data_IF_114772591516
#
_entry.id   IF_114772591516
#
_cell.length_a   1.000
_cell.length_b   1.000
_cell.length_c   1.000
_cell.angle_alpha   90.00
_cell.angle_beta   90.00
_cell.angle_gamma   90.00
#
_symmetry.space_group_name_H-M   'P 1'
#
loop_
_entity.id
_entity.type
_entity.pdbx_description
1 polymer ?
#
# COMPACT_ATOMS: atom_id res chain seq x y z
N UNK A 1 -6.56 26.70 -8.78
CA UNK A 1 -5.88 25.88 -9.46
C UNK A 1 -6.73 24.50 -9.44
N UNK A 2 -6.22 23.48 -10.22
CA UNK A 2 -7.14 22.17 -9.67
C UNK A 2 -6.13 21.31 -9.02
N UNK A 3 -7.36 20.51 -8.31
CA UNK A 3 -6.80 19.72 -7.13
C UNK A 3 -5.78 18.60 -7.82
N UNK A 4 -4.61 18.73 -7.17
CA UNK A 4 -3.40 17.29 -7.79
C UNK A 4 -3.71 15.90 -6.87
N UNK A 5 -3.97 14.60 -7.28
CA UNK A 5 -4.47 13.54 -6.79
C UNK A 5 -3.32 13.16 -5.32
N UNK A 6 -2.20 12.59 -5.66
CA UNK A 6 -0.75 12.67 -4.49
C UNK A 6 -0.03 14.16 -4.04
N UNK A 7 -1.00 15.27 -4.50
CA UNK A 7 -0.21 16.38 -3.77
C UNK A 7 -1.39 17.07 -2.82
N UNK A 8 -2.53 16.70 -2.98
CA UNK A 8 -3.33 16.75 -2.17
C UNK A 8 -4.46 15.82 -2.20
N UNK A 9 -5.11 15.08 -2.53
CA UNK A 9 -5.84 14.27 -2.59
C UNK A 9 -5.24 13.19 -1.17
N UNK A 10 -4.50 12.46 -2.00
CA UNK A 10 -3.78 11.61 -1.18
C UNK A 10 -3.74 11.77 0.42
N UNK A 11 -2.60 13.38 0.85
CA UNK A 11 -2.25 13.37 2.16
C UNK A 11 -3.84 14.14 2.86
N UNK A 12 -5.13 14.51 2.22
CA UNK A 12 -5.94 14.69 3.06
C UNK A 12 -6.92 13.40 3.50
N UNK A 13 -7.01 12.30 2.50
CA UNK A 13 -7.39 10.85 2.89
C UNK A 13 -6.19 10.60 4.13
N UNK A 14 -5.27 10.52 4.15
CA UNK A 14 -4.47 10.52 5.07
C UNK A 14 -4.40 10.95 6.76
N UNK A 15 -4.53 12.59 6.51
CA UNK A 15 -5.15 13.55 7.40
C UNK A 15 -6.74 12.83 8.12
N UNK A 16 -7.58 12.52 7.20
CA UNK A 16 -8.72 11.69 7.79
C UNK A 16 -9.04 11.13 8.61
N UNK A 17 -7.89 10.20 7.92
CA UNK A 17 -7.62 8.92 8.96
C UNK A 17 -8.26 7.92 7.47
N UNK A 18 -8.74 8.42 6.28
CA UNK A 18 -9.80 7.61 5.56
C UNK A 18 -8.83 5.59 5.40
N UNK A 19 -7.25 6.30 4.92
CA UNK A 19 -6.09 5.32 4.67
C UNK A 19 -5.68 4.45 5.99
N UNK A 20 -6.28 4.81 6.85
CA UNK A 20 -5.77 3.81 8.16
C UNK A 20 -6.40 2.49 8.07
N UNK A 21 -5.43 2.09 8.68
CA UNK A 21 -5.34 0.45 9.38
C UNK A 21 -6.77 0.44 9.80
N UNK A 22 -7.56 0.84 10.83
CA UNK A 22 -8.70 1.34 11.22
C UNK A 22 -10.17 1.36 10.37
N UNK A 23 -9.56 1.74 9.16
CA UNK A 23 -10.64 1.87 8.18
C UNK A 23 -9.98 1.60 6.63
N UNK A 24 -10.26 1.77 5.57
CA UNK A 24 -10.11 1.51 4.87
C UNK A 24 -8.82 1.04 4.21
N UNK A 25 -7.67 0.81 4.91
CA UNK A 25 -6.15 0.93 4.55
C UNK A 25 -5.86 -0.48 5.62
N UNK A 26 -6.88 -0.88 5.90
CA UNK A 26 -6.60 -2.43 6.50
C UNK A 26 -6.68 -3.23 5.38
N UNK A 27 -6.08 -4.38 5.81
CA UNK A 27 -5.70 -5.68 4.47
C UNK A 27 -7.56 -5.71 3.89
N UNK A 28 -8.34 -6.05 4.51
CA UNK A 28 -10.31 -6.42 4.01
C UNK A 28 -10.47 -4.92 3.38
N UNK A 29 -9.85 -3.63 3.81
CA UNK A 29 -10.42 -3.10 3.62
C UNK A 29 -11.74 -2.67 4.66
N UNK A 30 -12.37 -1.67 4.20
CA UNK A 30 -14.16 -1.65 4.79
C UNK A 30 -14.91 -1.40 3.57
N UNK A 31 -16.43 -2.20 3.44
CA UNK A 31 -17.20 -1.93 3.02
C UNK A 31 -17.04 -2.32 1.10
N UNK A 32 -16.23 -3.43 0.95
CA UNK A 32 -16.01 -3.52 0.00
C UNK A 32 -14.84 -2.57 -0.64
N UNK A 33 -14.35 -1.62 -0.09
CA UNK A 33 -13.66 -0.62 -0.07
C UNK A 33 -12.25 -0.56 0.25
N UNK A 34 -10.93 -0.66 -0.35
CA UNK A 34 -9.57 -0.67 0.21
C UNK A 34 -9.00 0.52 -0.45
N UNK A 35 -7.98 1.70 0.67
CA UNK A 35 -7.23 2.05 0.23
C UNK A 35 -5.58 1.72 0.62
N UNK A 36 -4.41 2.20 0.03
CA UNK A 36 -3.03 1.56 0.39
C UNK A 36 -2.86 2.36 1.85
N UNK A 37 -2.48 1.58 2.88
CA UNK A 37 -2.08 2.59 4.22
C UNK A 37 -1.15 3.12 4.24
N UNK A 38 -2.18 4.82 4.54
CA UNK A 38 -1.55 5.71 4.10
C UNK A 38 -0.96 6.80 3.19
N UNK A 39 -1.91 6.15 2.00
CA UNK A 39 -1.65 6.44 0.58
C UNK A 39 0.12 6.41 0.06
N UNK A 40 0.17 4.52 0.53
CA UNK A 40 1.51 4.25 0.02
C UNK A 40 1.59 4.12 -1.47
N UNK A 41 0.18 3.42 -2.14
CA UNK A 41 0.22 3.11 -3.36
C UNK A 41 -0.89 4.05 -3.82
N UNK A 42 -0.38 5.39 -4.25
CA UNK A 42 -1.45 6.45 -5.16
C UNK A 42 -2.05 5.91 -6.31
N UNK A 43 -1.36 5.39 -6.88
CA UNK A 43 -1.83 4.57 -8.27
C UNK A 43 -3.25 3.83 -8.04
N UNK A 44 -2.79 3.27 -7.21
CA UNK A 44 -3.91 1.41 -6.33
C UNK A 44 -4.96 2.65 -5.82
N UNK A 45 -4.80 3.35 -4.92
CA UNK A 45 -6.07 4.57 -4.26
C UNK A 45 -6.76 5.24 -5.73
N UNK A 46 -6.23 5.29 -6.39
CA UNK A 46 -6.52 6.33 -7.41
C UNK A 46 -7.60 5.11 -8.21
N UNK A 47 -6.93 4.34 -8.77
CA UNK A 47 -8.06 3.38 -9.16
C UNK A 47 -8.71 2.78 -8.37
N UNK A 48 -8.45 2.30 -7.01
CA UNK A 48 -10.00 2.02 -6.07
C UNK A 48 -10.69 3.14 -5.93
N UNK A 49 -10.41 4.51 -5.96
CA UNK A 49 -11.49 5.68 -6.22
C UNK A 49 -12.43 5.55 -7.29
N UNK A 50 -11.60 5.29 -8.71
CA UNK A 50 -12.22 6.31 -9.73
C UNK A 50 -12.89 4.24 -10.55
N UNK A 51 -12.10 3.61 -10.25
CA UNK A 51 -12.60 1.51 -10.66
C UNK A 51 -14.18 1.83 -11.00
N UNK A 52 -14.71 1.28 -11.61
CA UNK A 52 -15.91 0.81 -12.17
C UNK A 52 -16.53 -0.24 -10.48
N UNK A 53 -16.17 -0.40 -9.60
CA UNK A 53 -16.38 -0.85 -8.70
C UNK A 53 -17.99 -0.40 -7.89
N UNK A 54 -18.86 -0.74 -8.34
CA UNK A 54 -20.31 -0.54 -7.97
C UNK A 54 -20.34 -1.18 -6.85
N UNK A 55 -20.81 -0.27 -5.50
CA UNK A 55 -21.19 -0.16 -4.89
C UNK A 55 -22.83 0.01 -4.96
N UNK A 56 -23.61 -1.28 -4.08
CA UNK A 56 -25.21 -0.71 -3.60
C UNK A 56 -25.69 0.48 -3.77
N UNK A 57 -24.88 1.58 -3.23
CA UNK A 57 -24.81 2.72 -3.06
C UNK A 57 -24.26 3.63 -4.00
N UNK A 58 -23.50 3.28 -4.91
CA UNK A 58 -23.69 4.17 -5.67
C UNK A 58 -21.90 4.04 -6.74
N UNK A 59 -21.62 5.09 -7.19
CA UNK A 59 -20.01 5.41 -7.42
C UNK A 59 -19.13 6.01 -6.64
N UNK A 60 -17.79 5.18 -6.16
CA UNK A 60 -17.19 6.31 -5.68
C UNK A 60 -16.93 7.53 -5.70
N UNK A 61 -16.70 7.35 -6.80
CA UNK A 61 -16.39 8.70 -8.19
C UNK A 61 -17.48 9.18 -8.75
N UNK A 62 -18.21 10.33 -8.69
CA UNK A 62 -19.43 10.41 -9.97
C UNK A 62 -19.08 11.90 -10.95
N UNK A 63 -17.99 11.64 -11.92
CA UNK A 63 -17.93 12.79 -13.26
C UNK A 63 -19.34 13.86 -13.16
N UNK A 64 -20.64 13.23 -13.50
CA UNK A 64 -21.50 13.21 -14.38
C UNK A 64 -22.30 14.43 -12.93
N UNK A 65 -22.58 13.64 -11.62
CA UNK A 65 -22.40 14.48 -10.55
C UNK A 65 -21.47 14.14 -9.71
N UNK A 66 -21.16 14.96 -9.18
CA UNK A 66 -19.86 15.25 -8.34
C UNK A 66 -20.55 14.95 -6.84
N UNK A 67 -21.52 15.69 -6.33
CA UNK A 67 -22.18 15.78 -5.09
C UNK A 67 -22.80 14.30 -4.73
N UNK A 68 -22.70 13.48 -5.79
CA UNK A 68 -23.81 11.87 -5.53
C UNK A 68 -22.41 10.98 -5.76
N UNK A 69 -21.22 11.73 -5.52
CA UNK A 69 -19.47 10.93 -5.62
C UNK A 69 -19.82 10.08 -3.44
N UNK A 70 -19.73 8.56 -3.19
CA UNK A 70 -19.50 8.05 -2.19
C UNK A 70 -18.66 8.70 -1.52
N UNK A 71 -17.80 8.95 -2.39
CA UNK A 71 -16.39 9.78 -1.43
C UNK A 71 -16.69 11.19 -0.18
N UNK A 72 -17.55 12.05 -0.87
CA UNK A 72 -17.96 12.95 -0.43
C UNK A 72 -19.59 12.72 0.72
N UNK A 73 -20.73 11.59 -0.18
CA UNK A 73 -21.86 11.55 0.79
C UNK A 73 -21.31 10.91 2.04
N UNK A 74 -20.44 9.81 2.20
CA UNK A 74 -20.13 8.73 2.89
C UNK A 74 -19.52 9.73 4.36
N UNK A 75 -18.22 10.50 3.91
CA UNK A 75 -17.81 11.12 4.65
C UNK A 75 -18.68 11.96 5.84
N UNK A 76 -19.51 13.05 5.21
CA UNK A 76 -20.44 13.69 5.46
C UNK A 76 -21.79 13.43 5.90
N UNK A 77 -21.51 11.59 6.07
CA UNK A 77 -22.64 11.07 6.86
C UNK A 77 -24.09 11.43 6.17
N UNK A 78 -23.95 11.78 5.35
CA UNK A 78 -25.56 11.85 3.99
C UNK A 78 -26.42 10.17 3.40
N UNK A 79 -25.40 9.48 3.32
CA UNK A 79 -25.72 7.91 4.04
C UNK A 79 -24.74 7.12 4.88
N UNK A 80 -25.50 6.22 4.96
CA UNK A 80 -24.66 5.65 6.23
C UNK A 80 -23.09 4.86 5.80
N UNK A 81 -22.40 5.84 7.18
CA UNK A 81 -21.31 5.60 6.94
C UNK A 81 -20.88 4.63 8.68
N UNK A 82 -20.12 3.51 8.36
CA UNK A 82 -19.61 2.96 9.86
C UNK A 82 -18.29 4.12 10.36
N UNK A 83 -17.62 4.75 9.93
CA UNK A 83 -16.88 5.54 10.28
C UNK A 83 -17.63 6.70 11.00
N UNK A 84 -18.69 6.87 10.95
CA UNK A 84 -19.42 8.50 11.09
C UNK A 84 -19.07 9.44 10.47
N UNK A 85 -19.04 10.79 10.87
CA UNK A 85 -18.83 11.89 10.31
C UNK A 85 -17.77 11.98 10.26
N UNK A 86 -16.93 12.58 8.93
CA UNK A 86 -16.01 12.50 9.52
C UNK A 86 -15.32 14.18 8.65
N UNK A 87 -16.12 14.24 7.72
CA UNK A 87 -15.59 16.15 7.21
C UNK A 87 -17.46 16.65 6.91
N UNK A 88 -17.55 17.66 7.50
CA UNK A 88 -18.84 18.66 7.51
C UNK A 88 -18.77 19.39 5.34
N UNK A 89 -20.15 19.19 5.28
CA UNK A 89 -20.27 19.76 3.93
C UNK A 89 -19.70 21.16 3.68
N UNK A 90 -19.37 21.53 2.81
CA UNK A 90 -18.90 22.92 2.62
C UNK A 90 -17.51 23.22 3.21
N UNK A 91 -16.98 22.66 3.85
CA UNK A 91 -15.85 22.71 4.42
C UNK A 91 -14.63 22.92 3.32
N UNK A 92 -13.44 22.96 3.76
CA UNK A 92 -12.08 22.94 3.04
C UNK A 92 -11.86 21.80 2.12
N UNK A 93 -12.18 20.66 3.16
CA UNK A 93 -11.60 19.30 2.77
C UNK A 93 -13.40 18.57 1.63
N UNK A 94 -14.32 19.08 2.16
CA UNK A 94 -15.01 19.13 1.17
C UNK A 94 -15.01 19.34 -0.01
N UNK A 95 -15.02 20.94 -0.24
CA UNK A 95 -14.31 21.98 -1.10
C UNK A 95 -13.41 20.91 -1.86
N UNK A 96 -12.01 20.51 -1.52
CA UNK A 96 -11.16 20.31 -2.46
C UNK A 96 -11.28 18.94 -3.06
N UNK A 97 -11.95 17.97 -2.30
CA UNK A 97 -12.52 16.61 -3.29
C UNK A 97 -13.62 17.23 -4.29
N UNK A 98 -14.24 18.03 -3.67
CA UNK A 98 -15.66 17.99 -4.67
C UNK A 98 -14.89 18.56 -5.65
N UNK A 99 -14.26 20.08 -5.80
CA UNK A 99 -13.03 20.43 -7.20
C UNK A 99 -12.20 19.01 -7.85
N UNK A 100 -11.66 18.52 -7.48
CA UNK A 100 -10.95 17.12 -7.71
C UNK A 100 -11.95 16.78 -8.77
N UNK A 101 -12.89 15.83 -7.95
CA UNK A 101 -14.54 15.53 -9.04
C UNK A 101 -14.58 16.59 -10.51
N UNK A 102 -14.82 17.57 -9.79
CA UNK A 102 -15.19 18.21 -11.00
C UNK A 102 -14.28 18.68 -11.94
N UNK A 103 -13.07 18.46 -11.53
CA UNK A 103 -11.86 18.60 -12.75
C UNK A 103 -11.96 17.31 -13.57
N UNK A 104 -12.45 16.14 -13.24
CA UNK A 104 -12.32 14.98 -13.65
C UNK A 104 -11.37 13.69 -13.17
N UNK A 105 -11.49 14.21 -11.74
CA UNK A 105 -10.71 13.20 -10.50
C UNK A 105 -9.60 13.08 -10.98
N UNK A 106 -8.59 13.71 -12.32
CA UNK A 106 -7.74 13.01 -12.49
C UNK A 106 -6.50 12.78 -11.64
N UNK A 107 -5.57 11.38 -11.99
CA UNK A 107 -4.61 10.40 -11.15
C UNK A 107 -3.13 11.51 -11.45
N UNK A 108 -2.50 10.36 -11.48
CA UNK A 108 -1.46 11.06 -12.16
C UNK A 108 -0.89 11.05 -13.69
N UNK A 109 -0.32 12.55 -13.85
CA UNK A 109 -0.14 12.68 -15.10
C UNK A 109 0.59 11.57 -15.90
N UNK A 110 0.07 10.94 -16.76
CA UNK A 110 0.43 9.68 -17.48
C UNK A 110 1.93 9.72 -18.26
N UNK A 111 2.52 11.17 -18.35
CA UNK A 111 3.56 11.64 -19.25
C UNK A 111 4.97 11.43 -17.94
N UNK A 112 4.66 11.00 -17.02
CA UNK A 112 6.34 10.81 -15.80
C UNK A 112 6.01 9.18 -15.19
N UNK A 113 5.30 8.40 -15.80
CA UNK A 113 5.29 7.13 -15.80
C UNK A 113 6.07 6.72 -16.70
N UNK A 114 7.03 5.88 -16.14
CA UNK A 114 7.16 4.41 -16.87
C UNK A 114 6.09 3.45 -17.09
N UNK A 115 5.96 3.41 -18.56
CA UNK A 115 4.40 2.27 -18.49
C UNK A 115 4.76 1.21 -18.06
N UNK A 116 4.36 1.15 -17.27
CA UNK A 116 3.79 -0.14 -16.22
C UNK A 116 2.36 -0.27 -16.12
N UNK A 117 1.37 -1.10 -16.93
CA UNK A 117 -0.01 -1.03 -17.07
C UNK A 117 -0.10 -1.30 -15.80
N UNK A 118 -1.86 -0.56 -15.35
CA UNK A 118 -2.46 -0.83 -14.31
C UNK A 118 -2.64 -2.41 -14.07
N UNK A 119 -2.80 -3.39 -14.92
CA UNK A 119 -3.07 -4.78 -14.75
C UNK A 119 -2.16 -5.85 -15.30
N UNK A 120 -1.05 -4.98 -15.88
CA UNK A 120 0.14 -6.38 -15.69
C UNK A 120 0.62 -6.69 -14.47
N UNK A 121 0.57 -7.47 -14.09
CA UNK A 121 1.27 -8.08 -13.02
C UNK A 121 2.38 -8.31 -13.34
N UNK A 122 3.22 -7.76 -11.99
CA UNK A 122 5.27 -7.81 -12.43
C UNK A 122 5.43 -8.71 -13.14
N UNK A 123 5.94 -8.58 -14.04
CA UNK A 123 6.95 -9.60 -15.30
C UNK A 123 7.74 -9.87 -14.56
N UNK A 124 8.08 -10.41 -14.01
CA UNK A 124 9.23 -11.24 -13.03
C UNK A 124 10.25 -11.98 -14.00
N UNK A 125 11.41 -11.55 -14.08
CA UNK A 125 12.13 -12.67 -14.89
C UNK A 125 12.22 -14.23 -14.14
N UNK A 126 12.75 -15.10 -15.02
CA UNK A 126 12.63 -16.56 -14.73
C UNK A 126 13.77 -16.54 -13.57
N UNK A 127 14.59 -16.37 -13.67
CA UNK A 127 15.50 -16.30 -12.93
C UNK A 127 15.89 -15.77 -11.71
N UNK A 128 14.95 -14.82 -11.43
CA UNK A 128 14.11 -13.95 -9.86
C UNK A 128 13.24 -15.04 -9.42
N UNK A 129 11.99 -15.50 -10.14
CA UNK A 129 11.37 -16.46 -9.88
C UNK A 129 12.23 -17.85 -9.15
N UNK A 130 13.49 -18.33 -10.09
CA UNK A 130 13.86 -19.59 -9.74
C UNK A 130 14.73 -19.16 -8.54
N UNK A 131 15.07 -18.26 -8.13
CA UNK A 131 15.74 -17.42 -7.36
C UNK A 131 15.03 -17.66 -5.61
N UNK A 132 13.88 -17.46 -6.02
CA UNK A 132 12.88 -17.32 -5.15
C UNK A 132 12.59 -18.50 -4.87
N UNK A 133 12.33 -19.51 -5.37
CA UNK A 133 11.58 -21.10 -5.21
C UNK A 133 12.90 -21.67 -4.30
N UNK A 134 14.47 -21.49 -5.07
CA UNK A 134 15.29 -22.36 -4.57
C UNK A 134 15.67 -22.18 -3.27
N UNK A 135 16.10 -20.87 -2.89
CA UNK A 135 16.81 -20.24 -1.91
C UNK A 135 16.00 -19.18 -1.13
N UNK A 136 15.24 -18.40 -1.17
CA UNK A 136 14.60 -17.71 -0.66
C UNK A 136 13.77 -17.92 -0.14
N UNK A 137 12.44 -18.57 -0.93
CA UNK A 137 11.22 -19.10 0.04
C UNK A 137 12.22 -19.95 1.08
N UNK A 138 12.71 -21.18 1.27
CA UNK A 138 13.33 -21.91 1.97
C UNK A 138 13.88 -21.13 3.45
N UNK A 139 14.78 -20.00 2.65
CA UNK A 139 15.33 -19.16 3.97
C UNK A 139 14.14 -18.22 4.96
N UNK A 140 13.32 -17.44 3.95
CA UNK A 140 12.22 -17.06 4.78
C UNK A 140 11.18 -17.86 6.01
N UNK A 141 11.11 -19.52 5.36
CA UNK A 141 10.49 -20.24 6.18
C UNK A 141 11.20 -20.93 7.16
N UNK A 142 12.09 -21.13 6.72
CA UNK A 142 13.54 -21.09 8.60
C UNK A 142 14.12 -20.73 9.06
N UNK A 143 13.79 -19.29 8.96
CA UNK A 143 14.37 -18.08 10.02
C UNK A 143 13.44 -16.85 10.21
N UNK A 144 12.34 -16.84 9.36
CA UNK A 144 11.51 -15.23 9.56
C UNK A 144 9.95 -15.81 9.57
N UNK A 145 9.40 -17.26 9.25
CA UNK A 145 8.08 -17.62 9.18
C UNK A 145 7.03 -17.85 10.87
N UNK A 146 8.02 -18.51 11.69
CA UNK A 146 7.82 -18.70 12.48
C UNK A 146 7.20 -17.33 13.29
N UNK A 147 7.91 -16.44 13.19
CA UNK A 147 7.36 -15.18 13.73
C UNK A 147 6.83 -13.65 13.41
N UNK A 148 6.80 -14.30 11.67
CA UNK A 148 6.22 -13.19 10.71
C UNK A 148 5.45 -13.55 9.88
N UNK A 149 4.67 -15.26 10.11
CA UNK A 149 3.63 -15.97 9.37
C UNK A 149 2.48 -15.64 9.98
N UNK A 150 1.63 -16.64 9.10
CA UNK A 150 -0.02 -16.51 9.53
C UNK A 150 -0.56 -16.62 10.90
N UNK A 151 0.28 -17.59 11.71
CA UNK A 151 0.18 -17.73 13.02
C UNK A 151 0.49 -16.32 13.89
N UNK A 152 2.00 -15.88 13.48
CA UNK A 152 2.47 -14.61 14.45
C UNK A 152 2.27 -13.84 13.50
N UNK A 153 2.33 -12.39 13.83
CA UNK A 153 2.81 -11.30 13.13
C UNK A 153 3.51 -10.17 14.25
N UNK A 154 4.54 -10.37 14.71
CA UNK A 154 5.66 -9.94 15.57
C UNK A 154 5.70 -9.02 14.81
N UNK A 155 5.62 -7.09 15.64
CA UNK A 155 5.78 -6.27 14.85
C UNK A 155 4.86 -5.61 13.96
N UNK A 156 3.93 -6.49 13.20
CA UNK A 156 2.56 -6.27 12.47
C UNK A 156 3.03 -6.49 11.46
N UNK A 157 4.54 -7.24 11.08
CA UNK A 157 4.92 -7.68 9.93
C UNK A 157 4.55 -8.78 9.77
N UNK A 158 4.20 -9.10 8.54
CA UNK A 158 3.84 -10.74 8.11
C UNK A 158 4.62 -10.53 6.71
N UNK A 159 5.31 -11.53 6.29
CA UNK A 159 6.13 -11.86 5.37
C UNK A 159 5.98 -12.86 4.27
N UNK A 160 4.72 -13.58 4.21
CA UNK A 160 4.39 -14.87 3.74
C UNK A 160 3.84 -14.48 2.00
N UNK A 161 3.32 -12.98 2.36
CA UNK A 161 2.99 -12.43 0.41
C UNK A 161 3.86 -11.24 0.12
N UNK A 162 4.04 -11.39 -1.20
CA UNK A 162 5.31 -10.09 -1.50
C UNK A 162 3.97 -9.14 -1.02
N UNK A 163 2.88 -8.73 -0.77
CA UNK A 163 2.28 -7.38 -1.10
C UNK A 163 2.13 -7.13 0.22
N UNK A 164 2.30 -8.27 1.56
CA UNK A 164 2.49 -7.91 3.18
C UNK A 164 4.15 -7.25 3.16
N UNK A 165 4.55 -7.64 2.33
CA UNK A 165 6.31 -7.74 2.78
C UNK A 165 6.89 -6.30 2.32
N UNK A 166 6.02 -5.63 0.91
CA UNK A 166 6.04 -4.12 0.57
C UNK A 166 5.09 -3.48 1.18
N UNK A 167 4.19 -3.69 2.20
CA UNK A 167 3.40 -3.15 3.01
C UNK A 167 4.34 -2.84 4.56
N UNK A 168 5.18 -3.81 5.08
CA UNK A 168 6.09 -3.94 6.60
C UNK A 168 4.72 -4.09 7.24
N UNK A 169 5.81 -3.29 8.54
CA UNK A 169 4.97 -3.72 9.69
C UNK A 169 4.59 -2.46 10.57
N UNK A 170 4.73 -2.96 11.81
CA UNK A 170 4.55 -0.93 13.07
C UNK A 170 5.43 -0.15 12.74
N UNK A 171 6.63 -0.17 12.16
CA UNK A 171 7.67 0.46 11.81
C UNK A 171 7.35 1.76 10.81
N UNK A 172 6.10 1.05 10.06
CA UNK A 172 5.78 2.23 8.64
C UNK A 172 6.86 2.41 7.55
N UNK A 173 7.93 1.67 7.87
CA UNK A 173 8.53 1.12 6.58
C UNK A 173 8.14 -0.25 5.91
N UNK A 174 8.56 -0.10 4.52
CA UNK A 174 8.41 -1.47 3.85
C UNK A 174 9.22 -2.63 4.07
N UNK A 175 9.06 -3.90 4.63
CA UNK A 175 10.25 -4.51 5.12
C UNK A 175 10.78 -5.01 3.73
N UNK A 176 10.36 -5.00 2.31
CA UNK A 176 11.10 -4.98 0.82
C UNK A 176 10.94 -3.38 0.11
N UNK A 177 11.83 -2.75 -0.37
CA UNK A 177 11.45 -1.65 -1.46
C UNK A 177 12.26 -3.04 -2.91
N UNK A 178 11.54 -3.00 -3.77
CA UNK A 178 11.93 -4.01 -5.21
C UNK A 178 12.69 -2.77 -5.79
N UNK A 179 13.96 -3.40 -6.33
CA UNK A 179 14.62 -2.68 -7.14
C UNK A 179 15.83 -2.07 -5.87
N UNK A 180 15.58 -1.89 -4.39
CA UNK A 180 16.02 -0.62 -3.56
C UNK A 180 16.68 -1.26 -2.46
N UNK A 181 17.93 -2.45 -2.62
CA UNK A 181 18.37 -2.68 -1.38
C UNK A 181 18.53 -1.96 -0.09
N UNK A 182 19.30 -0.62 -0.48
CA UNK A 182 19.58 0.17 1.23
C UNK A 182 18.01 0.93 1.19
N UNK A 183 17.07 0.69 1.05
CA UNK A 183 15.85 0.86 1.03
C UNK A 183 14.58 -0.28 1.88
N UNK A 184 15.41 -1.20 1.93
CA UNK A 184 14.39 -2.50 2.25
C UNK A 184 15.09 -2.78 3.67
N UNK A 185 14.05 -2.36 4.63
CA UNK A 185 14.08 -2.54 6.20
C UNK A 185 14.05 -4.25 6.25
N UNK A 186 14.11 -5.08 5.59
CA UNK A 186 14.78 -6.51 5.73
C UNK A 186 16.47 -6.80 5.72
N UNK A 187 16.92 -5.86 5.00
CA UNK A 187 18.31 -6.00 4.62
C UNK A 187 19.09 -5.41 6.09
N UNK A 188 18.36 -4.35 6.56
CA UNK A 188 18.95 -3.22 7.31
C UNK A 188 19.10 -4.42 8.47
N UNK A 189 17.82 -5.41 8.79
CA UNK A 189 17.65 -6.07 10.02
C UNK A 189 18.72 -7.44 10.15
N UNK A 190 18.50 -8.02 8.78
CA UNK A 190 18.97 -8.98 9.09
C UNK A 190 20.90 -9.25 8.33
N UNK A 191 21.23 -7.79 8.12
CA UNK A 191 22.96 -7.66 8.20
C UNK A 191 23.03 -7.16 9.79
N UNK A 192 22.27 -6.62 10.74
CA UNK A 192 22.40 -6.74 11.94
C UNK A 192 23.39 -5.18 11.93
N UNK A 193 23.04 -4.24 11.27
CA UNK A 193 24.00 -3.26 11.38
C UNK A 193 23.15 -2.49 11.73
N UNK A 194 22.03 -2.37 12.48
CA UNK A 194 21.32 -1.67 13.79
C UNK A 194 20.96 -2.73 15.08
N UNK A 195 21.62 -2.21 15.93
CA UNK A 195 21.21 -2.95 17.22
C UNK A 195 19.49 -3.25 17.44
N UNK A 196 19.01 -1.84 17.41
CA UNK A 196 17.64 -2.09 17.56
C UNK A 196 16.97 -3.24 16.88
N UNK A 197 17.46 -3.38 15.59
CA UNK A 197 16.38 -4.42 14.61
C UNK A 197 17.73 -5.22 14.31
N UNK A 198 17.83 -6.48 14.73
CA UNK A 198 18.22 -7.49 14.67
C UNK A 198 17.23 -8.54 14.57
N UNK A 199 17.22 -9.00 13.16
CA UNK A 199 16.70 -10.22 12.68
C UNK A 199 17.40 -11.02 11.93
N UNK A 200 17.52 -12.63 12.10
CA UNK A 200 16.49 -13.45 13.31
C UNK A 200 17.24 -13.02 14.65
N UNK A 201 16.46 -13.17 15.70
CA UNK A 201 16.97 -12.16 17.25
C UNK A 201 18.13 -13.05 17.33
N UNK A 202 18.32 -14.69 17.31
CA UNK A 202 19.34 -15.61 17.53
C UNK A 202 19.95 -15.73 17.18
N UNK A 203 20.61 -15.78 15.53
CA UNK A 203 21.42 -15.65 14.99
C UNK A 203 21.17 -14.78 13.96
N UNK A 204 22.58 -14.35 13.54
CA UNK A 204 22.93 -13.37 12.47
C UNK A 204 22.53 -14.18 10.95
N UNK A 205 22.03 -13.97 9.77
CA UNK A 205 22.22 -15.18 8.68
C UNK A 205 23.36 -14.97 8.20
N UNK A 206 23.92 -16.15 7.25
CA UNK A 206 25.37 -16.29 6.58
C UNK A 206 25.22 -15.07 5.51
N UNK A 207 26.57 -14.82 5.11
CA UNK A 207 26.46 -13.63 4.01
C UNK A 207 26.42 -14.10 2.79
N UNK A 208 26.60 -14.88 2.40
CA UNK A 208 25.61 -15.75 1.25
C UNK A 208 24.08 -15.78 1.54
N UNK A 209 23.67 -15.86 1.99
CA UNK A 209 22.11 -16.17 2.61
C UNK A 209 21.60 -14.27 2.36
N UNK A 210 22.31 -13.55 2.85
CA UNK A 210 22.41 -11.86 3.05
C UNK A 210 21.94 -12.30 1.57
N UNK A 211 23.21 -11.88 0.56
CA UNK A 211 24.01 -11.89 -0.49
C UNK A 211 22.65 -12.05 -1.88
N UNK A 212 21.40 -13.42 -1.66
CA UNK A 212 20.64 -14.24 -2.13
C UNK A 212 19.45 -12.64 -1.72
N UNK A 213 19.70 -12.89 -0.72
CA UNK A 213 18.31 -11.19 -0.49
C UNK A 213 18.16 -10.55 -1.15
N UNK A 214 19.89 -10.14 -0.89
CA UNK A 214 20.27 -8.52 -2.15
C UNK A 214 19.74 -8.88 -3.24
N UNK A 215 20.29 -9.87 -4.12
CA UNK A 215 19.88 -10.33 -5.24
C UNK A 215 18.67 -10.46 -5.68
N UNK A 216 17.86 -10.82 -5.15
CA UNK A 216 16.40 -11.25 -5.28
C UNK A 216 15.36 -9.70 -4.90
N UNK A 217 15.82 -9.29 -4.20
CA UNK A 217 15.15 -7.67 -3.68
C UNK A 217 15.95 -6.98 -5.00
N UNK A 218 17.03 -6.83 -5.55
CA UNK A 218 17.26 -6.14 -6.85
C UNK A 218 16.77 -6.75 -8.58
N UNK A 219 16.50 -7.56 -8.44
CA UNK A 219 15.76 -8.12 -9.07
C UNK A 219 14.28 -7.72 -9.16
N UNK A 220 13.82 -6.96 -7.99
CA UNK A 220 12.39 -6.48 -7.97
C UNK A 220 11.48 -7.41 -7.01
N UNK A 221 11.85 -8.76 -6.19
CA UNK A 221 11.29 -9.45 -5.53
C UNK A 221 10.34 -10.21 -5.91
N UNK A 222 10.92 -10.94 -7.02
CA UNK A 222 9.10 -11.70 -7.39
C UNK A 222 8.97 -12.86 -6.87
#
# INVERSE_FOLDING_TARGET
SVPDFQKHIVPLLGKLGCSSAKCHGSFQGAGDFRLSLFGFDFQRDHAALTGEASSKDGSRINLTAPDRSLILLKPTKQIKHRGGEIIEKDTWEYNLLHRWIQSGAAGIPIAKIDKAAPDSKPVFSKEGIQLFNDKILPLLENNCYECHGNNQSKGDLQLKTREDALLGGASGKAAIVPGKINKSLLIEAVSHSNPDLQMPPERMLEADEIADLENWIAQGAP
#
